data_IF_539429513387
#
_entry.id   IF_539429513387
#
_cell.length_a   1.000
_cell.length_b   1.000
_cell.length_c   1.000
_cell.angle_alpha   90.00
_cell.angle_beta   90.00
_cell.angle_gamma   90.00
#
_symmetry.space_group_name_H-M   'P 1'
#
loop_
_entity.id
_entity.type
_entity.pdbx_description
1 polymer ?
#
# COMPACT_ATOMS: atom_id res chain seq x y z
N UNK A 1 -19.07 8.19 1.09
CA UNK A 1 -18.98 7.03 1.90
C UNK A 1 -18.62 5.87 1.35
N UNK A 2 -16.95 6.12 1.73
CA UNK A 2 -16.04 4.78 1.35
C UNK A 2 -16.44 3.63 2.18
N UNK A 3 -16.99 2.44 1.80
CA UNK A 3 -17.60 1.37 3.03
C UNK A 3 -16.36 0.55 2.69
N UNK A 4 -15.13 0.67 2.03
CA UNK A 4 -14.31 -0.70 1.80
C UNK A 4 -13.83 -0.63 3.22
N UNK A 5 -13.34 -1.82 3.97
CA UNK A 5 -12.58 -2.08 4.98
C UNK A 5 -11.77 -2.73 5.02
N UNK A 6 -11.26 -3.42 4.19
CA UNK A 6 -10.29 -4.25 4.07
C UNK A 6 -9.54 -4.46 2.35
N UNK A 7 -8.37 -4.08 1.86
CA UNK A 7 -8.08 -4.67 0.76
C UNK A 7 -7.76 -6.53 0.67
N UNK A 8 -8.28 -7.09 0.12
CA UNK A 8 -8.17 -8.08 0.57
C UNK A 8 -6.96 -8.87 -0.89
N UNK A 9 -6.46 -9.55 -0.54
CA UNK A 9 -5.57 -11.04 -1.26
C UNK A 9 -5.83 -11.07 -2.62
N UNK A 10 -7.39 -11.33 -2.54
CA UNK A 10 -8.30 -11.49 -4.05
C UNK A 10 -7.89 -10.54 -5.11
N UNK A 11 -7.31 -9.13 -4.31
CA UNK A 11 -7.50 -7.71 -5.50
C UNK A 11 -5.98 -8.39 -6.17
N UNK A 12 -5.12 -8.81 -5.90
CA UNK A 12 -3.87 -9.46 -6.18
C UNK A 12 -4.31 -10.40 -7.24
N UNK A 13 -5.51 -10.90 -7.39
CA UNK A 13 -5.56 -12.02 -8.44
C UNK A 13 -5.77 -11.97 -9.80
N UNK A 14 -4.79 -12.00 -10.87
CA UNK A 14 -5.42 -11.79 -12.28
C UNK A 14 -6.17 -13.45 -13.05
N UNK A 15 -7.83 -13.54 -12.54
CA UNK A 15 -8.42 -14.37 -13.12
C UNK A 15 -7.91 -16.05 -12.66
N UNK A 16 -7.89 -16.79 -13.72
CA UNK A 16 -7.40 -18.31 -13.60
C UNK A 16 -5.87 -18.26 -14.23
N UNK A 17 -5.77 -17.43 -14.77
CA UNK A 17 -4.67 -17.47 -15.58
C UNK A 17 -3.04 -16.80 -14.57
N UNK A 18 -2.24 -18.15 -14.13
CA UNK A 18 -1.26 -18.17 -13.60
C UNK A 18 -0.15 -17.11 -13.85
N UNK A 19 0.10 -16.53 -15.13
CA UNK A 19 0.95 -15.92 -15.75
C UNK A 19 1.27 -14.36 -15.77
N UNK A 20 0.48 -13.53 -15.22
CA UNK A 20 0.61 -12.11 -15.04
C UNK A 20 0.57 -11.82 -13.54
N UNK A 21 1.56 -11.05 -13.50
CA UNK A 21 2.05 -10.27 -11.99
C UNK A 21 0.83 -8.71 -12.78
N UNK A 22 -0.06 -8.90 -10.99
CA UNK A 22 -0.86 -7.69 -11.23
C UNK A 22 -0.16 -6.45 -11.40
N UNK A 23 -0.28 -5.59 -11.63
CA UNK A 23 0.03 -4.19 -11.67
C UNK A 23 1.54 -4.29 -12.19
N UNK A 24 1.85 -4.92 -13.26
CA UNK A 24 3.42 -4.84 -13.62
C UNK A 24 3.68 -3.56 -14.06
N UNK A 25 3.17 -2.16 -14.26
CA UNK A 25 3.15 -1.46 -14.84
C UNK A 25 2.66 -0.18 -14.03
N UNK A 26 2.08 -0.66 -12.76
CA UNK A 26 1.75 0.81 -11.59
C UNK A 26 2.79 1.08 -10.82
N UNK A 27 3.22 2.31 -11.81
CA UNK A 27 4.81 3.22 -11.56
C UNK A 27 3.90 4.56 -9.89
N UNK A 28 2.31 4.41 -9.84
CA UNK A 28 1.38 5.21 -8.78
C UNK A 28 0.95 4.47 -8.54
N UNK A 29 0.73 4.64 -6.96
CA UNK A 29 -0.81 4.41 -6.59
C UNK A 29 -1.16 5.24 -4.95
N UNK A 30 -2.09 5.92 -4.90
CA UNK A 30 -2.65 6.58 -4.29
C UNK A 30 -4.11 6.12 -3.15
N UNK A 31 -4.11 6.02 -2.08
CA UNK A 31 -5.13 5.43 -1.41
C UNK A 31 -5.67 7.14 -0.66
N UNK A 32 -6.56 7.60 -1.05
CA UNK A 32 -6.98 9.10 -0.40
C UNK A 32 -8.25 8.81 0.49
N UNK A 33 -8.66 9.40 1.99
CA UNK A 33 -9.58 9.34 2.45
C UNK A 33 -10.79 8.09 2.49
N UNK A 34 -10.04 7.34 2.45
CA UNK A 34 -10.36 5.60 3.29
C UNK A 34 -10.72 6.17 4.71
N UNK A 35 -11.94 6.50 4.75
CA UNK A 35 -12.49 6.62 6.40
C UNK A 35 -12.59 5.34 7.20
N UNK A 36 -12.68 4.45 6.46
CA UNK A 36 -13.44 2.98 6.97
C UNK A 36 -12.18 2.12 6.85
N UNK A 37 -11.36 1.99 5.83
CA UNK A 37 -10.30 1.37 5.99
C UNK A 37 -9.38 1.07 6.66
N UNK A 38 -9.67 -0.33 7.32
CA UNK A 38 -8.75 -0.69 8.56
C UNK A 38 -7.43 -1.59 8.01
N UNK A 39 -7.73 -2.10 7.04
CA UNK A 39 -6.72 -3.36 6.74
C UNK A 39 -6.27 -3.42 5.37
N UNK A 40 -4.77 -3.56 4.95
CA UNK A 40 -4.08 -3.90 3.73
C UNK A 40 -3.45 -5.14 3.99
N UNK A 41 -3.79 -6.13 3.03
CA UNK A 41 -3.81 -7.89 3.38
C UNK A 41 -3.23 -7.85 1.93
N UNK A 42 -1.66 -7.11 2.50
CA UNK A 42 -0.87 -7.51 1.07
C UNK A 42 0.44 -8.85 0.76
N UNK A 43 -0.19 -10.10 -0.16
CA UNK A 43 0.38 -11.38 -0.06
C UNK A 43 1.54 -11.46 -0.32
N UNK A 44 2.23 -11.93 1.33
CA UNK A 44 3.79 -12.30 1.16
C UNK A 44 4.61 -12.82 0.34
N UNK A 45 3.72 -13.72 -0.73
CA UNK A 45 4.05 -14.57 -1.75
C UNK A 45 5.06 -14.21 -3.36
N UNK A 46 4.26 -13.01 -3.29
CA UNK A 46 5.04 -12.73 -4.77
C UNK A 46 5.58 -10.87 -4.43
N UNK A 47 7.17 -10.82 -4.53
CA UNK A 47 7.42 -9.58 -4.43
C UNK A 47 7.43 -9.02 -5.35
N UNK A 48 6.82 -9.57 -6.48
CA UNK A 48 6.59 -8.86 -7.95
C UNK A 48 5.33 -7.80 -8.43
N UNK A 49 4.80 -7.85 -6.81
CA UNK A 49 2.88 -7.48 -7.43
C UNK A 49 3.48 -5.97 -7.85
N UNK A 50 5.06 -5.01 -7.30
CA UNK A 50 4.97 -3.68 -6.84
C UNK A 50 6.39 -3.52 -7.66
N UNK A 51 6.64 -4.33 -8.39
CA UNK A 51 8.34 -4.10 -8.70
C UNK A 51 8.77 -2.97 -9.46
N UNK A 52 7.87 -1.91 -10.02
CA UNK A 52 7.85 -0.97 -10.76
C UNK A 52 7.11 0.81 -9.40
N UNK A 53 6.46 -0.04 -8.99
CA UNK A 53 5.86 1.11 -7.51
C UNK A 53 7.36 2.24 -7.53
N UNK A 54 7.37 3.42 -8.08
CA UNK A 54 7.90 4.73 -7.40
C UNK A 54 7.76 5.38 -6.62
N UNK A 55 6.26 5.41 -6.71
CA UNK A 55 5.40 6.58 -5.49
C UNK A 55 3.69 5.71 -5.02
N UNK A 56 4.39 5.57 -3.51
CA UNK A 56 2.91 5.49 -2.82
C UNK A 56 2.44 6.74 -2.06
N UNK A 57 1.25 7.21 -1.79
CA UNK A 57 0.50 8.16 -1.05
C UNK A 57 -0.42 7.50 -0.42
N UNK A 58 -0.47 7.40 0.71
CA UNK A 58 -1.34 7.42 1.49
C UNK A 58 -1.88 8.59 2.13
N UNK A 59 -3.42 9.14 2.23
CA UNK A 59 -3.59 10.91 3.17
C UNK A 59 -5.26 10.25 3.49
N UNK A 60 -5.37 10.72 4.97
CA UNK A 60 -6.78 10.41 5.46
C UNK A 60 -7.48 9.26 5.30
N UNK A 61 -6.38 8.17 5.99
CA UNK A 61 -6.70 7.25 6.31
C UNK A 61 -6.34 6.73 7.90
N UNK A 62 -7.69 6.91 8.47
CA UNK A 62 -7.37 6.97 9.70
C UNK A 62 -7.00 5.79 11.03
N UNK A 63 -7.80 4.81 9.72
CA UNK A 63 -8.24 3.55 10.66
C UNK A 63 -7.25 2.56 9.92
N UNK A 64 -6.48 3.00 9.04
CA UNK A 64 -5.77 1.56 8.74
C UNK A 64 -4.74 1.17 8.50
N UNK A 65 -4.07 0.27 9.05
CA UNK A 65 -3.61 -0.93 10.02
C UNK A 65 -2.78 -1.69 9.10
N UNK A 66 -1.58 -2.21 9.73
CA UNK A 66 -1.18 -2.91 8.78
C UNK A 66 0.29 -3.20 8.12
N UNK A 67 0.98 -4.31 7.69
CA UNK A 67 2.55 -3.82 6.83
C UNK A 67 1.71 -3.90 5.81
N UNK A 68 2.26 -2.31 5.32
CA UNK A 68 2.59 -2.01 3.98
C UNK A 68 3.58 -3.13 2.94
N UNK A 69 3.30 -3.31 1.91
CA UNK A 69 4.02 -4.33 1.30
C UNK A 69 5.43 -3.74 1.26
N UNK A 70 6.32 -4.69 2.38
CA UNK A 70 7.30 -4.44 2.23
C UNK A 70 8.91 -4.47 1.30
N UNK A 71 8.00 -5.38 -0.20
CA UNK A 71 8.88 -5.10 -0.69
C UNK A 71 8.77 -4.41 -1.95
N UNK A 72 9.25 -3.07 -2.14
CA UNK A 72 8.76 -2.16 -3.04
C UNK A 72 10.48 -1.62 -3.77
N UNK A 73 10.91 -2.47 -4.37
CA UNK A 73 12.76 -2.26 -4.84
C UNK A 73 12.28 -0.78 -5.59
N UNK A 74 11.27 -0.13 -6.34
CA UNK A 74 11.64 0.78 -7.05
C UNK A 74 11.06 2.02 -6.40
N UNK A 75 10.75 1.92 -5.43
CA UNK A 75 10.04 2.83 -4.73
C UNK A 75 11.51 4.43 -4.17
N UNK A 76 10.58 5.08 -5.26
CA UNK A 76 11.43 6.69 -5.01
C UNK A 76 10.79 7.61 -3.96
N UNK A 77 9.32 7.33 -3.57
CA UNK A 77 9.07 8.85 -2.85
C UNK A 77 7.45 7.74 -1.56
N UNK A 78 7.18 8.22 -0.91
CA UNK A 78 6.36 7.79 -0.32
C UNK A 78 5.94 8.65 0.65
N UNK A 79 4.39 9.38 0.78
CA UNK A 79 4.13 10.19 1.17
C UNK A 79 3.05 9.53 2.27
N UNK A 80 2.73 9.86 3.52
CA UNK A 80 1.92 9.17 4.75
C UNK A 80 1.46 10.51 6.00
N UNK A 81 0.27 10.81 4.76
CA UNK A 81 -0.39 12.20 6.04
C UNK A 81 -2.05 11.63 6.85
N UNK A 82 -1.87 12.07 7.60
CA UNK A 82 -3.44 12.08 8.77
C UNK A 82 -3.24 9.97 8.69
N UNK A 83 -2.60 9.55 8.73
CA UNK A 83 -2.97 7.94 8.38
C UNK A 83 -1.97 7.50 10.21
N UNK A 84 -2.36 8.02 11.27
CA UNK A 84 -2.22 7.73 12.41
C UNK A 84 -1.86 6.27 12.57
N UNK A 85 -2.49 5.13 12.76
CA UNK A 85 -2.50 4.01 13.00
C UNK A 85 -1.52 3.50 12.22
N UNK A 86 -0.91 3.93 11.32
CA UNK A 86 -0.12 3.29 10.13
C UNK A 86 1.44 3.84 9.96
N UNK A 87 1.16 4.92 10.66
CA UNK A 87 2.67 5.92 10.92
C UNK A 87 3.35 4.96 12.56
N UNK A 88 2.53 4.45 13.30
CA UNK A 88 2.94 3.56 14.45
C UNK A 88 3.48 2.37 14.36
N UNK A 89 3.00 1.39 12.84
CA UNK A 89 4.18 0.39 12.68
C UNK A 89 4.89 0.32 11.71
N UNK A 90 5.59 1.70 10.74
CA UNK A 90 6.37 1.91 10.51
C UNK A 90 7.64 1.60 10.93
N UNK A 91 8.57 0.94 10.72
CA UNK A 91 10.23 0.78 11.24
C UNK A 91 10.79 1.98 10.72
N UNK A 92 11.81 2.83 12.10
CA UNK A 92 11.91 4.00 12.07
C UNK A 92 12.73 4.61 10.85
N UNK A 93 13.56 3.92 10.04
CA UNK A 93 14.57 4.24 8.91
C UNK A 93 14.53 3.10 7.68
N UNK A 94 15.27 3.33 6.94
CA UNK A 94 16.13 4.47 6.48
C UNK A 94 14.90 5.58 4.96
N UNK A 95 15.43 6.69 5.38
CA UNK A 95 15.58 8.16 4.04
C UNK A 95 14.25 8.16 3.04
N UNK A 96 13.24 8.02 3.03
CA UNK A 96 12.16 8.05 2.01
C UNK A 96 11.11 8.54 2.81
N UNK A 97 10.96 8.43 3.96
CA UNK A 97 9.57 8.65 4.14
C UNK A 97 9.39 10.28 4.33
N UNK A 98 8.80 10.87 4.14
CA UNK A 98 7.93 11.90 4.58
C UNK A 98 6.35 11.93 5.30
N UNK A 99 6.55 12.02 6.58
CA UNK A 99 5.73 11.82 7.41
C UNK A 99 5.52 13.22 7.90
N UNK A 100 4.32 13.80 6.96
CA UNK A 100 3.58 14.76 7.29
C UNK A 100 2.24 14.62 8.39
N UNK A 101 2.32 14.82 9.76
CA UNK A 101 1.50 14.60 10.57
C UNK A 101 0.65 16.15 11.04
#
# INVERSE_FOLDING_TARGET
MNMLRTIESEFYKNGDSISETPFASLEHLEIREMSCLEMWHHPHKSDAYFSVLKCLVITDCPKLRGDLPTHLPALETIEIERCNQLASSLPKAPSIFKLLT
#
